data_IF_656308315985
#
_entry.id   IF_656308315985
#
_cell.length_a   1.000
_cell.length_b   1.000
_cell.length_c   1.000
_cell.angle_alpha   90.00
_cell.angle_beta   90.00
_cell.angle_gamma   90.00
#
_symmetry.space_group_name_H-M   'P 1'
#
loop_
_entity.id
_entity.type
_entity.pdbx_description
1 polymer ?
#
# COMPACT_ATOMS: atom_id res chain seq x y z
N UNK A 1 -6.00 -0.16 19.30
CA UNK A 1 -6.15 0.77 18.60
C UNK A 1 -3.93 0.17 18.18
N UNK A 2 -3.79 -0.29 17.20
CA UNK A 2 -1.90 -0.64 17.30
C UNK A 2 -1.27 0.25 17.24
N UNK A 3 -0.28 1.03 18.02
CA UNK A 3 0.81 2.26 18.11
C UNK A 3 1.31 2.18 17.07
N UNK A 4 1.53 1.44 16.28
CA UNK A 4 2.23 1.79 14.96
C UNK A 4 2.40 2.74 13.66
N UNK A 5 0.34 3.12 13.60
CA UNK A 5 -0.12 3.88 12.37
C UNK A 5 -0.51 5.10 13.38
N UNK A 6 0.07 6.20 13.24
CA UNK A 6 -0.67 7.22 14.06
C UNK A 6 -1.60 7.64 11.96
N UNK A 7 -2.93 8.11 12.54
CA UNK A 7 -3.55 8.39 11.70
C UNK A 7 -3.32 9.76 10.23
N UNK A 8 -2.15 9.49 9.86
CA UNK A 8 -1.67 10.72 9.02
C UNK A 8 -0.24 10.49 8.22
N UNK A 9 -0.24 8.90 8.51
CA UNK A 9 1.16 8.66 7.43
C UNK A 9 1.09 8.51 6.20
N UNK A 10 1.60 9.12 5.35
CA UNK A 10 1.56 8.68 3.96
C UNK A 10 3.32 8.09 4.29
N UNK A 11 3.03 6.84 3.49
CA UNK A 11 4.33 5.75 3.38
C UNK A 11 4.84 5.72 1.63
N UNK A 12 6.39 5.54 1.67
CA UNK A 12 6.90 5.66 -0.01
C UNK A 12 7.29 4.13 -0.30
N UNK A 13 6.38 3.97 -1.60
CA UNK A 13 7.04 2.41 -1.90
C UNK A 13 8.24 2.33 -2.75
N UNK A 14 9.26 1.74 -2.27
CA UNK A 14 10.59 1.68 -3.10
C UNK A 14 10.76 0.85 -3.86
N UNK A 15 10.08 0.44 -5.25
CA UNK A 15 9.86 0.08 -6.48
C UNK A 15 11.16 -0.23 -7.08
N UNK A 16 11.59 0.27 -7.87
CA UNK A 16 12.42 0.66 -8.92
C UNK A 16 13.22 2.37 -8.97
N UNK A 17 14.23 2.48 -9.00
CA UNK A 17 14.68 3.74 -8.93
C UNK A 17 16.23 3.17 -9.35
N UNK A 18 16.65 4.05 -10.37
CA UNK A 18 18.12 4.24 -10.34
C UNK A 18 18.58 4.73 -8.89
N UNK A 19 19.61 4.39 -8.89
CA UNK A 19 19.97 4.29 -6.79
C UNK A 19 20.30 5.90 -6.40
N UNK A 20 20.51 6.79 -7.38
CA UNK A 20 20.57 8.16 -6.87
C UNK A 20 19.40 8.84 -7.02
N UNK A 21 18.14 8.47 -8.14
CA UNK A 21 16.78 8.76 -7.63
C UNK A 21 16.26 8.00 -6.60
N UNK A 22 16.51 7.00 -5.59
CA UNK A 22 16.02 6.24 -5.27
C UNK A 22 16.20 7.02 -3.90
N UNK A 23 17.77 7.46 -3.26
CA UNK A 23 17.87 8.18 -2.62
C UNK A 23 17.63 9.06 -2.12
N UNK A 24 17.75 10.43 -3.52
CA UNK A 24 16.83 11.63 -3.83
C UNK A 24 15.64 11.53 -2.85
N UNK A 25 14.40 10.72 -3.26
CA UNK A 25 13.29 10.40 -3.01
C UNK A 25 13.14 10.01 -1.32
N UNK A 26 13.83 8.92 -0.83
CA UNK A 26 13.90 8.80 0.46
C UNK A 26 14.27 9.96 0.75
N UNK A 27 15.23 10.91 0.92
CA UNK A 27 15.58 11.84 1.86
C UNK A 27 14.33 13.13 1.56
N UNK A 28 13.77 13.09 0.56
CA UNK A 28 12.87 13.81 0.35
C UNK A 28 11.57 13.18 1.41
N UNK A 29 11.34 12.39 1.60
CA UNK A 29 10.04 11.33 2.10
C UNK A 29 10.38 12.21 3.61
N UNK A 30 11.86 11.51 3.78
CA UNK A 30 12.18 11.46 5.43
C UNK A 30 12.34 12.80 5.52
N UNK A 31 12.87 14.05 5.54
CA UNK A 31 12.96 15.06 5.50
C UNK A 31 11.15 15.25 5.82
N UNK A 32 10.56 14.89 5.10
CA UNK A 32 9.02 15.38 5.08
C UNK A 32 7.90 14.42 6.40
N UNK A 33 8.90 13.72 7.19
CA UNK A 33 8.10 13.38 8.06
C UNK A 33 7.88 11.63 7.73
N UNK A 34 8.21 11.23 6.50
CA UNK A 34 7.56 10.07 6.19
C UNK A 34 8.80 8.49 6.91
N UNK A 35 8.21 7.99 7.96
CA UNK A 35 9.22 7.13 8.29
C UNK A 35 8.51 5.31 8.10
N UNK A 36 7.77 5.28 7.46
CA UNK A 36 7.49 3.56 6.62
C UNK A 36 8.15 3.85 5.03
N UNK A 37 8.67 3.07 5.18
CA UNK A 37 9.45 2.65 3.64
C UNK A 37 8.63 0.94 3.16
N UNK A 38 8.23 0.73 2.21
CA UNK A 38 7.90 -0.75 2.03
C UNK A 38 8.42 -0.75 1.07
N UNK A 39 8.64 -1.99 0.47
CA UNK A 39 9.73 -2.91 -0.57
C UNK A 39 9.25 -4.34 -1.25
N UNK A 40 9.64 -5.25 -1.61
CA UNK A 40 9.70 -6.70 -1.38
C UNK A 40 10.47 -7.31 -2.13
N UNK A 41 10.85 -8.42 -1.42
CA UNK A 41 11.82 -9.51 -2.04
C UNK A 41 11.97 -9.59 -3.96
N UNK A 42 10.96 -9.68 -4.56
CA UNK A 42 10.38 -9.92 -5.90
C UNK A 42 11.03 -8.34 -6.69
N UNK A 43 10.99 -7.12 -5.86
CA UNK A 43 11.26 -6.26 -6.42
C UNK A 43 12.31 -5.87 -7.03
N UNK A 44 12.68 -5.82 -7.94
CA UNK A 44 13.55 -5.95 -9.40
C UNK A 44 14.73 -7.34 -8.51
N UNK A 45 14.25 -8.07 -8.70
CA UNK A 45 14.80 -9.20 -7.81
C UNK A 45 15.31 -9.03 -7.10
N UNK A 46 15.16 -8.65 -6.10
CA UNK A 46 15.73 -7.93 -4.81
C UNK A 46 16.62 -6.79 -4.11
N UNK A 47 17.06 -6.04 -6.06
CA UNK A 47 17.84 -4.90 -5.97
C UNK A 47 16.99 -3.99 -5.05
N UNK A 48 15.70 -3.68 -5.07
CA UNK A 48 15.15 -2.50 -4.20
C UNK A 48 15.15 -2.60 -2.84
N UNK A 49 15.26 -4.15 -2.50
CA UNK A 49 16.04 -3.79 -1.01
C UNK A 49 17.21 -3.58 -0.57
N UNK A 50 18.29 -3.96 -1.56
CA UNK A 50 19.51 -3.89 -1.75
C UNK A 50 19.90 -2.58 -1.81
N UNK A 51 19.12 -1.58 -2.11
CA UNK A 51 18.99 -0.42 -2.58
C UNK A 51 18.52 0.37 -1.35
N UNK A 52 17.60 0.32 -1.00
CA UNK A 52 17.24 0.41 0.70
C UNK A 52 18.35 0.66 1.34
N UNK A 53 18.00 -0.72 1.67
CA UNK A 53 19.66 -0.77 2.79
C UNK A 53 20.67 -0.23 3.14
N UNK A 54 21.39 0.33 1.17
CA UNK A 54 22.45 1.02 1.39
C UNK A 54 22.40 2.20 1.70
N UNK A 55 21.02 3.03 1.37
CA UNK A 55 20.66 4.30 1.77
C UNK A 55 20.71 4.40 3.23
N UNK A 56 20.01 3.54 3.72
CA UNK A 56 20.05 3.61 5.27
C UNK A 56 20.90 3.83 5.58
N UNK A 57 22.03 2.63 5.24
CA UNK A 57 23.25 2.97 5.69
C UNK A 57 24.02 4.31 5.24
N UNK A 58 23.90 4.38 4.28
CA UNK A 58 24.73 5.70 3.87
C UNK A 58 24.43 6.82 4.72
N UNK A 59 23.04 7.27 4.79
CA UNK A 59 22.30 8.43 5.15
C UNK A 59 22.57 8.68 6.98
N UNK A 60 23.40 7.38 7.06
CA UNK A 60 23.12 7.01 8.74
C UNK A 60 21.47 7.13 9.44
N UNK A 61 20.74 6.97 9.06
CA UNK A 61 19.15 7.34 9.01
C UNK A 61 19.40 6.06 10.42
N UNK A 62 18.24 6.73 11.47
CA UNK A 62 18.40 5.95 12.97
C UNK A 62 17.50 5.36 12.84
N UNK A 63 17.55 3.62 13.10
CA UNK A 63 16.95 2.14 12.71
C UNK A 63 15.61 2.63 13.31
N UNK A 64 15.56 3.00 15.01
CA UNK A 64 14.76 3.49 15.76
C UNK A 64 12.98 4.27 14.75
N UNK A 65 13.22 5.14 14.00
CA UNK A 65 12.74 6.20 13.55
C UNK A 65 11.78 5.66 11.79
N UNK A 66 12.12 4.18 12.11
CA UNK A 66 12.24 4.11 10.76
C UNK A 66 11.55 2.66 10.68
N UNK A 67 10.29 2.66 9.61
CA UNK A 67 9.15 1.16 9.58
C UNK A 67 9.92 0.83 8.26
N UNK A 68 10.23 -0.31 8.22
CA UNK A 68 10.57 -0.93 7.06
C UNK A 68 9.94 -2.11 6.63
N UNK A 69 9.21 -2.37 5.39
CA UNK A 69 8.08 -3.17 5.34
C UNK A 69 8.97 -3.91 4.31
N UNK A 70 8.63 -5.42 4.16
CA UNK A 70 9.10 -5.99 3.20
C UNK A 70 8.30 -7.00 2.62
N UNK A 71 7.77 -7.90 1.26
CA UNK A 71 6.75 -8.98 1.47
C UNK A 71 7.66 -10.08 0.95
N UNK A 72 6.89 -11.45 1.18
CA UNK A 72 7.51 -12.58 0.67
C UNK A 72 6.41 -13.19 -0.07
N UNK A 73 7.09 -13.61 -0.89
CA UNK A 73 5.95 -15.05 -1.38
C UNK A 73 6.53 -15.30 -2.80
N UNK A 74 7.01 -13.97 -3.52
CA UNK A 74 7.33 -14.73 -5.53
C UNK A 74 9.33 -14.25 -5.60
N UNK A 75 10.00 -14.88 -4.36
CA UNK A 75 11.53 -14.54 -4.06
C UNK A 75 12.09 -15.11 -5.03
N UNK A 76 12.11 -16.82 -5.75
CA UNK A 76 13.16 -16.82 -6.28
C UNK A 76 12.35 -17.72 -7.81
N UNK A 77 13.68 -18.40 -8.20
CA UNK A 77 13.08 -19.29 -9.67
C UNK A 77 12.69 -20.57 -9.39
N UNK A 78 13.14 -21.16 -8.47
CA UNK A 78 12.35 -22.31 -7.86
C UNK A 78 11.03 -22.66 -7.25
N UNK A 79 9.94 -24.07 -7.45
CA UNK A 79 9.15 -23.75 -6.80
C UNK A 79 8.94 -23.45 -4.96
N UNK A 80 10.27 -24.03 -4.54
CA UNK A 80 10.19 -24.02 -3.39
C UNK A 80 10.91 -22.68 -2.17
N UNK A 81 11.12 -22.11 -3.44
CA UNK A 81 11.80 -20.06 -3.19
C UNK A 81 10.14 -19.45 -3.53
N UNK A 82 9.16 -19.82 -3.15
CA UNK A 82 7.95 -19.47 -3.48
C UNK A 82 6.60 -19.73 -2.61
N UNK A 83 5.88 -18.95 -2.51
CA UNK A 83 4.63 -19.64 -2.27
C UNK A 83 4.82 -19.10 -0.16
N UNK A 84 4.15 -19.26 0.38
CA UNK A 84 3.99 -19.00 2.10
C UNK A 84 4.53 -20.53 3.03
N UNK A 85 5.30 -21.15 2.82
CA UNK A 85 5.33 -22.33 3.30
C UNK A 85 6.28 -22.01 4.44
N UNK A 86 6.09 -22.87 5.51
CA UNK A 86 7.27 -22.41 6.38
C UNK A 86 8.40 -22.17 6.34
N UNK A 87 9.33 -23.01 5.11
CA UNK A 87 10.81 -22.94 5.09
C UNK A 87 10.70 -21.56 3.92
N UNK A 88 9.92 -21.13 2.90
CA UNK A 88 10.14 -19.81 2.74
C UNK A 88 9.90 -18.81 3.16
N UNK A 89 8.88 -18.77 4.22
CA UNK A 89 8.70 -17.78 4.97
C UNK A 89 10.24 -17.17 6.06
N UNK A 90 10.69 -17.96 6.40
CA UNK A 90 11.90 -17.95 7.36
C UNK A 90 13.40 -17.78 6.65
N UNK A 91 13.33 -18.23 5.10
CA UNK A 91 14.68 -18.64 4.58
C UNK A 91 14.46 -17.20 4.01
N UNK A 92 13.32 -17.04 2.94
CA UNK A 92 13.02 -15.42 2.20
C UNK A 92 13.56 -14.14 3.24
N UNK A 93 12.26 -14.43 4.89
CA UNK A 93 13.16 -12.92 5.58
C UNK A 93 13.97 -13.30 6.10
N UNK A 94 14.87 -13.78 6.25
CA UNK A 94 16.94 -14.05 6.11
C UNK A 94 17.42 -13.72 5.10
N UNK A 95 16.92 -13.52 3.74
CA UNK A 95 18.02 -13.18 2.83
C UNK A 95 16.81 -11.23 2.64
N UNK A 96 15.62 -11.57 3.11
CA UNK A 96 15.69 -9.88 2.69
C UNK A 96 16.07 -8.97 3.66
N UNK A 97 16.33 -9.75 4.77
CA UNK A 97 17.40 -9.03 6.33
C UNK A 97 18.80 -8.63 5.32
N UNK A 98 19.12 -9.59 5.07
CA UNK A 98 20.76 -9.42 4.52
C UNK A 98 20.89 -8.45 3.58
N UNK A 99 19.78 -8.79 2.67
CA UNK A 99 19.80 -7.81 1.11
C UNK A 99 19.86 -6.27 2.10
N UNK A 100 18.54 -5.99 3.00
CA UNK A 100 18.25 -4.46 3.29
C UNK A 100 19.17 -4.55 4.52
N UNK A 101 20.36 -4.91 5.12
CA UNK A 101 21.20 -5.35 5.93
C UNK A 101 20.90 -4.39 7.42
N UNK A 102 19.79 -5.43 7.50
CA UNK A 102 18.89 -4.92 8.91
C UNK A 102 18.60 -6.09 9.93
N UNK A 103 18.57 -6.08 11.09
CA UNK A 103 18.74 -7.28 12.23
C UNK A 103 17.25 -7.41 12.14
N UNK A 104 16.18 -6.71 12.22
CA UNK A 104 14.37 -7.05 11.99
C UNK A 104 13.70 -6.08 10.76
N UNK A 105 12.57 -6.71 10.42
CA UNK A 105 11.66 -5.66 9.47
C UNK A 105 10.12 -6.36 9.54
N UNK A 106 9.57 -5.28 9.74
CA UNK A 106 8.32 -6.01 9.78
C UNK A 106 7.88 -6.36 7.94
N UNK A 107 6.59 -7.08 8.25
CA UNK A 107 6.56 -8.56 6.94
C UNK A 107 5.12 -8.55 6.79
N UNK A 108 4.87 -8.39 5.54
CA UNK A 108 3.57 -8.80 4.55
C UNK A 108 3.52 -9.73 3.64
N UNK A 109 2.60 -10.29 3.79
CA UNK A 109 2.49 -11.52 3.22
C UNK A 109 1.34 -11.10 1.89
N UNK A 110 1.97 -10.99 0.67
CA UNK A 110 1.40 -10.25 -0.63
C UNK A 110 0.17 -11.44 -1.46
N UNK A 111 -0.10 -12.63 -0.91
CA UNK A 111 -1.34 -13.31 -1.53
C UNK A 111 -1.69 -14.13 -0.80
N UNK A 112 -3.07 -14.55 -0.67
CA UNK A 112 -4.04 -15.46 0.03
C UNK A 112 -3.23 -16.82 -0.14
N UNK A 113 -3.62 -17.63 0.74
CA UNK A 113 -3.09 -18.65 1.17
C UNK A 113 -3.81 -19.72 0.36
N UNK A 114 -3.71 -20.92 -0.51
CA UNK A 114 -3.87 -21.98 -0.05
C UNK A 114 -4.82 -22.54 0.52
N UNK A 115 -6.27 -23.17 0.33
CA UNK A 115 -7.18 -23.32 1.46
C UNK A 115 -6.01 -24.34 2.28
N UNK A 116 -6.99 -23.95 3.33
CA UNK A 116 -6.62 -24.99 4.59
C UNK A 116 -4.95 -24.69 5.48
N UNK A 117 -4.17 -23.57 4.91
CA UNK A 117 -2.24 -23.38 5.25
C UNK A 117 -2.00 -22.17 6.21
N UNK A 118 -3.36 -21.67 7.01
CA UNK A 118 -3.66 -21.05 7.80
C UNK A 118 -2.62 -21.15 9.20
N UNK A 119 -2.45 -21.93 9.68
CA UNK A 119 -1.84 -22.42 11.08
C UNK A 119 -0.28 -22.46 10.77
N UNK A 120 -0.05 -23.31 9.67
CA UNK A 120 1.20 -23.00 9.19
C UNK A 120 1.93 -21.80 9.16
N UNK A 121 1.36 -20.68 8.52
CA UNK A 121 1.31 -19.15 7.99
C UNK A 121 1.61 -18.57 9.69
N UNK A 122 0.38 -18.55 10.10
CA UNK A 122 0.74 -17.78 11.55
C UNK A 122 1.45 -18.71 12.52
N UNK A 123 1.93 -19.67 12.52
CA UNK A 123 2.95 -20.31 13.48
C UNK A 123 4.17 -19.60 12.72
N UNK A 124 4.57 -19.97 11.69
CA UNK A 124 5.66 -19.54 10.99
C UNK A 124 5.74 -18.03 11.21
N UNK A 125 4.68 -16.98 11.16
CA UNK A 125 5.03 -15.58 11.48
C UNK A 125 5.30 -15.52 12.80
N UNK A 126 4.66 -16.30 14.15
CA UNK A 126 5.10 -15.92 15.11
C UNK A 126 6.45 -16.73 15.77
N UNK A 127 7.14 -17.42 14.62
CA UNK A 127 8.45 -18.09 15.08
C UNK A 127 9.31 -16.74 14.70
N UNK A 128 8.89 -16.23 13.33
CA UNK A 128 10.00 -15.42 13.11
C UNK A 128 10.00 -14.10 14.34
N UNK A 129 9.16 -13.73 14.64
CA UNK A 129 8.51 -12.26 15.66
C UNK A 129 9.21 -12.73 16.47
N UNK A 130 8.93 -14.32 17.53
CA UNK A 130 9.81 -14.65 18.71
C UNK A 130 11.21 -14.82 18.70
N UNK A 131 12.17 -14.93 17.08
CA UNK A 131 13.49 -14.81 17.00
C UNK A 131 13.92 -13.62 16.50
N UNK A 132 12.99 -12.44 16.81
CA UNK A 132 13.15 -11.37 16.21
C UNK A 132 14.02 -10.71 15.18
N UNK A 133 13.47 -11.80 14.28
CA UNK A 133 13.94 -11.03 12.69
C UNK A 133 12.57 -10.05 12.73
N UNK A 134 11.14 -10.56 12.87
CA UNK A 134 10.22 -8.99 12.66
C UNK A 134 9.74 -8.77 13.94
N UNK A 135 8.69 -7.65 13.91
CA UNK A 135 8.50 -6.94 14.79
C UNK A 135 6.64 -7.50 14.92
N UNK A 136 6.03 -7.37 13.78
CA UNK A 136 5.17 -7.57 12.64
C UNK A 136 4.83 -7.78 11.93
N UNK A 137 3.74 -8.29 11.51
CA UNK A 137 3.31 -9.14 10.33
C UNK A 137 1.96 -8.70 9.92
N UNK A 138 1.74 -8.45 8.66
CA UNK A 138 0.42 -7.98 7.91
C UNK A 138 0.72 -8.81 6.55
N UNK A 139 -1.37 -9.13 6.15
CA UNK A 139 -1.92 -9.42 5.21
C UNK A 139 -1.58 -8.48 4.00
N UNK A 140 -1.94 -9.09 2.57
CA UNK A 140 -1.79 -8.44 1.14
C UNK A 140 -2.65 -8.77 0.02
N UNK A 141 -3.55 -8.80 -0.61
CA UNK A 141 -4.65 -9.44 -1.04
C UNK A 141 -5.00 -10.13 -0.42
N UNK A 142 -5.66 -10.55 0.75
CA UNK A 142 -6.10 -12.03 1.79
C UNK A 142 -7.49 -11.07 1.33
N UNK A 143 -8.77 -11.88 1.58
CA UNK A 143 -10.16 -11.59 1.68
C UNK A 143 -10.48 -11.26 3.07
N UNK A 144 -11.37 -10.40 3.43
CA UNK A 144 -11.78 -10.54 5.33
C UNK A 144 -12.17 -11.73 5.86
N UNK A 145 -12.71 -12.80 5.00
CA UNK A 145 -12.73 -14.43 5.41
C UNK A 145 -11.24 -15.09 6.24
N UNK A 146 -10.06 -14.87 5.35
CA UNK A 146 -9.18 -15.70 5.36
C UNK A 146 -8.25 -14.52 6.43
N UNK A 147 -8.48 -13.38 6.53
CA UNK A 147 -7.72 -12.46 7.48
C UNK A 147 -7.99 -13.29 8.82
N UNK A 148 -10.00 -13.15 9.14
CA UNK A 148 -10.44 -13.46 10.54
C UNK A 148 -10.46 -15.08 10.43
N UNK A 149 -9.49 -15.92 9.69
CA UNK A 149 -8.97 -17.21 9.99
C UNK A 149 -8.02 -17.30 10.30
N UNK A 150 -6.83 -16.57 9.95
CA UNK A 150 -5.79 -16.51 10.67
C UNK A 150 -5.31 -15.62 11.85
N UNK A 151 -6.58 -15.09 12.37
CA UNK A 151 -6.79 -14.27 13.31
C UNK A 151 -7.59 -15.49 14.26
N UNK A 152 -8.27 -16.11 14.24
CA UNK A 152 -8.80 -17.36 15.02
C UNK A 152 -7.80 -18.21 15.33
N UNK A 153 -7.00 -18.44 13.91
CA UNK A 153 -6.11 -19.45 14.44
C UNK A 153 -5.13 -18.90 15.66
N UNK A 154 -4.59 -17.47 15.56
CA UNK A 154 -3.85 -16.85 15.90
C UNK A 154 -4.08 -17.04 18.04
N UNK A 155 -5.40 -16.86 18.07
CA UNK A 155 -6.69 -16.74 19.37
C UNK A 155 -6.36 -18.17 20.16
N UNK A 156 -7.01 -19.21 18.97
CA UNK A 156 -6.99 -20.39 19.61
C UNK A 156 -5.41 -20.91 20.03
N UNK A 157 -4.22 -21.03 19.72
CA UNK A 157 -3.20 -21.55 19.78
C UNK A 157 -1.92 -20.18 20.52
N UNK A 158 -2.52 -19.29 20.97
CA UNK A 158 -1.89 -18.62 21.35
C UNK A 158 -0.90 -17.85 20.76
N UNK A 159 -0.62 -17.84 19.57
CA UNK A 159 0.28 -16.93 18.20
C UNK A 159 -0.14 -15.66 17.97
N UNK A 160 0.73 -14.84 17.56
CA UNK A 160 0.49 -13.07 17.24
C UNK A 160 -0.24 -13.27 16.08
N UNK A 161 -1.38 -12.44 15.88
CA UNK A 161 -2.14 -12.53 14.86
C UNK A 161 -1.38 -11.23 13.74
N UNK A 162 -2.21 -11.04 12.49
CA UNK A 162 -1.93 -9.99 11.53
C UNK A 162 -2.37 -8.45 12.52
N UNK A 163 -1.38 -7.94 11.90
CA UNK A 163 -2.08 -6.68 12.32
C UNK A 163 -2.77 -5.34 10.98
N UNK A 164 -2.14 -5.50 9.79
CA UNK A 164 -2.70 -4.87 8.68
C UNK A 164 -3.29 -5.69 7.89
N UNK A 165 -3.75 -5.23 6.71
CA UNK A 165 -4.25 -5.53 5.43
C UNK A 165 -3.17 -4.72 4.38
N UNK A 166 -2.42 -4.78 3.64
CA UNK A 166 -2.29 -3.91 2.26
C UNK A 166 -3.11 -4.08 1.14
N UNK A 167 -3.73 -3.56 1.14
CA UNK A 167 -5.32 -3.63 0.17
C UNK A 167 -4.58 -2.41 -0.90
N UNK A 168 -5.79 -2.50 -1.85
CA UNK A 168 -5.40 -1.59 -3.23
C UNK A 168 -6.73 -0.63 -2.89
N UNK A 169 -6.70 0.92 -2.74
CA UNK A 169 -7.67 1.77 -2.29
C UNK A 169 -7.51 2.73 -2.91
N UNK A 170 -8.34 3.10 -4.13
CA UNK A 170 -8.51 4.64 -4.91
C UNK A 170 -10.01 5.54 -5.14
N UNK A 171 -10.01 6.14 -5.87
CA UNK A 171 -11.42 6.18 -6.21
C UNK A 171 -12.04 5.73 -7.18
N UNK A 172 -11.43 4.58 -7.97
CA UNK A 172 -11.94 3.73 -8.67
C UNK A 172 -12.34 2.41 -8.12
N UNK A 173 -11.54 2.26 -6.75
CA UNK A 173 -11.41 0.67 -6.10
C UNK A 173 -12.00 1.12 -4.64
N UNK A 174 -13.06 0.74 -3.78
CA UNK A 174 -13.77 0.78 -2.83
C UNK A 174 -14.24 -0.15 -2.13
N UNK A 175 -14.60 -1.40 -2.88
CA UNK A 175 -15.39 -2.30 -2.08
C UNK A 175 -14.95 -3.01 -1.24
N UNK A 176 -13.45 -3.64 -1.35
CA UNK A 176 -12.86 -4.11 -0.69
C UNK A 176 -12.92 -3.21 1.31
N UNK A 177 -11.79 -2.42 1.19
CA UNK A 177 -11.94 -1.25 1.65
C UNK A 177 -12.74 -0.38 2.79
N UNK A 178 -13.85 -0.77 2.25
CA UNK A 178 -15.59 0.05 2.27
C UNK A 178 -16.07 -0.41 3.04
N UNK A 179 -16.30 -1.99 2.92
CA UNK A 179 -17.40 -3.20 2.54
C UNK A 179 -16.60 -4.21 3.58
N UNK A 180 -15.52 -4.60 3.39
CA UNK A 180 -15.21 -5.79 4.09
C UNK A 180 -14.17 -5.80 4.88
N UNK A 181 -13.21 -5.24 4.74
CA UNK A 181 -12.22 -4.89 6.09
C UNK A 181 -12.78 -3.53 7.50
N UNK A 182 -13.65 -2.82 7.18
CA UNK A 182 -15.03 -2.27 8.30
C UNK A 182 -15.05 -2.87 9.32
N UNK A 183 -15.24 -4.09 9.58
CA UNK A 183 -15.63 -4.73 10.71
C UNK A 183 -14.13 -5.26 10.96
N UNK A 184 -13.71 -5.90 10.69
CA UNK A 184 -12.03 -6.31 10.85
C UNK A 184 -11.30 -5.16 11.73
N UNK A 185 -11.41 -3.68 11.40
CA UNK A 185 -10.51 -2.64 11.88
C UNK A 185 -11.56 -2.54 13.35
N UNK A 186 -12.82 -2.48 13.22
CA UNK A 186 -13.72 -2.10 14.60
C UNK A 186 -13.56 -3.39 15.95
N UNK A 187 -13.32 -4.65 15.00
CA UNK A 187 -13.53 -5.33 15.94
C UNK A 187 -12.70 -5.87 16.71
N UNK A 188 -10.94 -6.24 15.78
CA UNK A 188 -9.88 -6.95 16.05
C UNK A 188 -8.40 -6.28 15.51
N UNK A 189 -8.85 -4.67 14.94
CA UNK A 189 -8.04 -3.81 15.27
C UNK A 189 -7.15 -4.19 13.78
N UNK A 190 -7.31 -4.58 12.76
CA UNK A 190 -6.50 -4.78 11.86
C UNK A 190 -7.31 -3.63 10.50
N UNK A 191 -5.58 -2.73 10.51
CA UNK A 191 -5.60 -1.33 9.76
C UNK A 191 -5.20 -1.79 8.22
N UNK A 192 -5.85 -0.87 7.81
CA UNK A 192 -5.08 -0.55 5.78
C UNK A 192 -4.20 0.01 5.80
N UNK A 193 -3.38 -1.03 4.97
CA UNK A 193 -1.91 -0.18 4.28
C UNK A 193 -2.30 0.24 2.82
N UNK A 194 -2.96 1.42 2.83
CA UNK A 194 -3.68 1.03 0.94
C UNK A 194 -2.34 1.28 -0.41
N UNK A 195 -2.70 0.73 -0.97
CA UNK A 195 -1.68 0.74 -2.04
C UNK A 195 -2.10 1.34 -3.63
N UNK A 196 -1.39 2.23 -4.31
CA UNK A 196 -1.68 3.32 -5.45
C UNK A 196 -2.91 3.70 -5.83
N UNK A 197 -2.98 4.37 -4.60
CA UNK A 197 -3.94 5.45 -4.61
C UNK A 197 -4.00 6.28 -5.60
N UNK A 198 -3.33 6.71 -6.89
CA UNK A 198 -3.54 7.05 -8.05
C UNK A 198 -3.59 6.52 -8.89
N UNK A 199 -3.98 4.82 -8.91
CA UNK A 199 -4.52 4.13 -9.99
C UNK A 199 -3.35 4.07 -10.88
N UNK A 200 -2.14 3.59 -10.34
CA UNK A 200 -0.69 3.47 -11.74
C UNK A 200 -1.02 4.81 -12.16
N UNK A 201 -1.52 6.22 -11.96
CA UNK A 201 -1.27 7.91 -13.05
C UNK A 201 -2.54 7.96 -13.42
N UNK A 202 -3.80 7.15 -13.45
CA UNK A 202 -4.82 7.32 -14.35
C UNK A 202 -5.60 8.73 -13.45
N UNK A 203 -5.24 8.68 -11.89
CA UNK A 203 -6.37 9.41 -11.56
C UNK A 203 -5.41 11.16 -11.26
N UNK A 204 -4.24 11.28 -12.07
CA UNK A 204 -3.94 12.14 -12.24
C UNK A 204 -4.22 12.97 -13.48
N UNK A 205 -4.90 12.29 -14.13
CA UNK A 205 -5.37 13.28 -15.21
C UNK A 205 -4.76 13.76 -16.76
N UNK A 206 -3.49 13.24 -16.19
CA UNK A 206 -2.33 12.83 -17.33
C UNK A 206 -2.38 12.16 -18.83
N UNK A 207 -3.65 11.00 -18.56
CA UNK A 207 -4.09 10.79 -19.65
C UNK A 207 -5.35 11.27 -20.54
N UNK A 208 -5.78 12.27 -20.34
CA UNK A 208 -7.20 13.30 -20.89
C UNK A 208 -6.97 13.21 -22.43
N UNK A 209 -5.90 13.49 -22.61
CA UNK A 209 -4.86 13.89 -24.14
C UNK A 209 -4.24 12.66 -24.82
N UNK A 210 -4.50 11.23 -24.14
CA UNK A 210 -3.44 10.69 -24.77
C UNK A 210 -3.01 9.73 -23.90
N UNK A 211 -1.82 8.82 -24.52
CA UNK A 211 -1.02 8.35 -23.36
C UNK A 211 0.41 9.27 -23.64
N UNK A 212 1.50 9.90 -22.61
CA UNK A 212 2.67 10.58 -23.09
C UNK A 212 3.53 9.66 -23.25
N UNK A 213 4.35 9.45 -23.80
CA UNK A 213 5.60 8.91 -24.48
C UNK A 213 6.49 8.70 -22.53
N UNK A 214 6.59 9.46 -22.24
CA UNK A 214 7.09 9.74 -20.80
C UNK A 214 6.71 9.05 -19.72
N UNK A 215 5.40 8.40 -20.09
CA UNK A 215 4.54 7.66 -18.80
C UNK A 215 4.65 5.94 -19.16
N UNK A 216 4.30 5.63 -17.54
CA UNK A 216 4.44 3.72 -17.70
C UNK A 216 3.56 3.45 -18.46
N UNK A 217 2.42 4.04 -19.20
CA UNK A 217 1.43 3.11 -20.21
C UNK A 217 2.30 2.91 -21.17
N UNK A 218 3.33 3.91 -21.70
CA UNK A 218 3.91 3.67 -23.29
C UNK A 218 5.28 2.80 -23.10
N UNK A 219 5.14 1.64 -21.79
CA UNK A 219 6.19 0.74 -22.00
C UNK A 219 5.32 -0.70 -21.85
N UNK A 220 6.15 -1.39 -23.25
CA UNK A 220 5.68 -2.18 -23.45
C UNK A 220 5.22 -3.28 -22.27
N UNK A 221 6.01 -3.62 -21.33
CA UNK A 221 5.44 -3.98 -20.30
C UNK A 221 4.32 -4.12 -19.23
N UNK A 222 3.82 -2.53 -19.68
CA UNK A 222 1.95 -2.45 -19.27
C UNK A 222 1.31 -2.00 -20.22
N UNK A 223 1.38 -2.83 -21.33
CA UNK A 223 0.19 -2.87 -22.19
C UNK A 223 -1.47 -3.28 -21.78
N UNK A 224 -0.98 -3.56 -20.54
CA UNK A 224 -2.71 -3.57 -20.48
C UNK A 224 -2.95 -2.57 -19.73
N UNK A 225 -2.20 -1.56 -18.97
CA UNK A 225 -2.41 -0.56 -18.67
C UNK A 225 -2.94 0.54 -19.33
N UNK A 226 -1.96 0.58 -20.96
CA UNK A 226 -2.45 1.35 -21.86
C UNK A 226 -4.18 0.95 -22.61
N UNK A 227 -4.63 -0.90 -22.73
CA UNK A 227 -5.77 -1.01 -22.92
C UNK A 227 -6.71 -0.79 -21.85
N UNK A 228 -6.61 -0.54 -20.37
CA UNK A 228 -7.57 -0.11 -19.32
C UNK A 228 -7.66 1.24 -19.87
N UNK A 229 -7.18 2.37 -19.96
CA UNK A 229 -6.56 3.56 -20.10
C UNK A 229 -7.92 4.25 -21.72
N UNK A 230 -7.53 3.15 -22.66
CA UNK A 230 -8.28 3.40 -23.65
C UNK A 230 -9.94 2.79 -24.12
N UNK A 231 -10.06 1.25 -22.98
CA UNK A 231 -11.01 1.51 -22.83
C UNK A 231 -12.32 2.48 -22.63
N UNK A 232 -13.43 1.73 -22.52
CA UNK A 232 -15.20 2.54 -22.15
C UNK A 232 -15.01 2.93 -21.25
N UNK A 233 -14.53 2.28 -20.14
CA UNK A 233 -14.31 2.34 -18.34
C UNK A 233 -13.30 3.53 -18.08
N UNK A 234 -12.16 3.50 -19.03
CA UNK A 234 -10.82 4.23 -19.22
C UNK A 234 -11.10 5.28 -19.34
N UNK A 235 -12.45 5.37 -20.31
CA UNK A 235 -12.67 7.00 -20.57
C UNK A 235 -13.80 7.66 -19.78
N UNK A 236 -14.89 6.58 -19.44
CA UNK A 236 -15.93 7.10 -18.13
C UNK A 236 -15.09 7.54 -16.92
N UNK A 237 -13.78 6.90 -16.59
CA UNK A 237 -13.31 7.30 -15.48
C UNK A 237 -12.59 9.03 -15.98
N UNK A 238 -11.95 9.16 -16.74
CA UNK A 238 -11.25 10.62 -17.27
C UNK A 238 -12.26 11.63 -17.52
N UNK A 239 -13.39 11.66 -17.74
CA UNK A 239 -14.47 12.14 -17.81
C UNK A 239 -14.67 12.57 -16.42
N UNK A 240 -14.86 11.77 -15.16
CA UNK A 240 -15.05 11.93 -14.17
C UNK A 240 -14.22 12.59 -12.97
N UNK A 241 -12.85 12.30 -13.87
CA UNK A 241 -11.91 12.73 -13.06
C UNK A 241 -11.78 14.37 -13.58
N UNK A 242 -12.06 15.08 -14.90
CA UNK A 242 -12.27 16.19 -14.98
C UNK A 242 -13.21 17.10 -14.05
N UNK A 243 -14.26 16.35 -13.33
CA UNK A 243 -15.60 16.78 -12.51
C UNK A 243 -14.37 17.73 -11.67
N UNK A 244 -13.93 15.99 -10.86
CA UNK A 244 -13.21 16.49 -9.85
C UNK A 244 -12.27 16.87 -9.74
N UNK A 245 -11.54 17.39 -10.93
CA UNK A 245 -10.54 18.59 -10.99
C UNK A 245 -11.50 19.62 -10.53
N UNK A 246 -12.88 20.40 -10.73
CA UNK A 246 -12.96 21.57 -9.97
C UNK A 246 -13.42 21.32 -8.79
N UNK A 247 -13.37 20.54 -8.39
CA UNK A 247 -13.49 20.44 -6.74
C UNK A 247 -12.01 20.69 -6.25
N UNK A 248 -10.98 19.48 -6.56
CA UNK A 248 -9.79 19.99 -5.98
C UNK A 248 -8.95 21.57 -6.67
N UNK A 249 -9.61 22.31 -7.27
CA UNK A 249 -9.45 23.93 -7.29
C UNK A 249 -9.92 24.43 -6.46
N UNK A 250 -11.47 24.31 -5.79
CA UNK A 250 -12.21 24.85 -5.20
C UNK A 250 -10.96 24.53 -3.69
N UNK A 251 -10.71 23.72 -3.41
CA UNK A 251 -10.25 23.51 -2.33
C UNK A 251 -8.56 23.96 -2.24
N UNK A 252 -8.14 24.59 -3.40
CA UNK A 252 -6.94 24.74 -3.91
C UNK A 252 -5.65 23.52 -3.60
N UNK A 253 -6.33 22.55 -4.17
CA UNK A 253 -5.08 21.53 -4.15
C UNK A 253 -5.00 21.25 -5.88
N UNK A 254 -3.91 20.07 -6.15
CA UNK A 254 -4.14 19.20 -6.99
C UNK A 254 -5.08 17.97 -7.17
N UNK A 255 -5.21 17.30 -8.30
CA UNK A 255 -6.22 16.31 -8.33
C UNK A 255 -5.58 15.32 -7.53
N UNK A 256 -4.42 14.92 -7.75
CA UNK A 256 -3.50 13.64 -7.31
C UNK A 256 -3.20 14.11 -5.19
N UNK A 257 -3.40 15.16 -4.98
CA UNK A 257 -3.43 15.37 -3.38
C UNK A 257 -4.78 15.40 -3.04
N UNK A 258 -5.69 15.37 -3.76
CA UNK A 258 -6.83 15.38 -3.58
C UNK A 258 -7.41 13.64 -3.59
N UNK A 259 -6.62 13.29 -4.27
CA UNK A 259 -7.26 11.71 -4.22
C UNK A 259 -6.45 11.10 -3.07
N UNK A 260 -5.24 11.21 -2.98
CA UNK A 260 -4.73 10.84 -1.90
C UNK A 260 -5.02 11.72 0.14
N UNK A 261 -5.83 12.23 -0.11
CA UNK A 261 -5.90 13.15 0.74
C UNK A 261 -7.36 12.46 1.56
N UNK A 262 -8.14 11.98 0.22
CA UNK A 262 -9.51 11.25 0.17
C UNK A 262 -9.22 9.78 0.23
N UNK A 263 -7.74 9.34 0.41
CA UNK A 263 -7.69 7.65 1.02
C UNK A 263 -7.84 8.00 2.36
N UNK A 264 -6.64 8.86 2.62
CA UNK A 264 -6.37 8.98 4.31
C UNK A 264 -7.55 9.47 4.71
N UNK A 265 -8.29 9.91 4.42
CA UNK A 265 -9.75 10.20 5.44
C UNK A 265 -10.43 9.09 6.00
N UNK A 266 -10.09 8.18 5.33
CA UNK A 266 -11.07 6.59 5.68
C UNK A 266 -10.63 6.33 6.90
N UNK A 267 -11.24 6.19 8.12
CA UNK A 267 -10.54 5.75 9.58
C UNK A 267 -10.21 4.46 9.56
N UNK A 268 -10.56 3.71 8.82
CA UNK A 268 -9.71 2.14 8.63
C UNK A 268 -7.95 1.84 8.26
N UNK A 269 -7.84 3.27 6.89
CA UNK A 269 -6.89 3.42 6.48
C UNK A 269 -5.44 3.94 7.54
N UNK A 270 -4.58 3.28 7.70
CA UNK A 270 -3.43 3.80 8.79
C UNK A 270 -2.38 4.39 7.98
N UNK A 271 -2.05 4.07 6.11
CA UNK A 271 -1.05 4.52 6.21
C UNK A 271 -1.52 4.34 4.13
N UNK A 272 -0.76 5.43 3.60
CA UNK A 272 -1.11 5.29 1.94
C UNK A 272 0.22 5.14 1.39
N UNK A 273 0.32 4.32 0.72
CA UNK A 273 1.62 4.15 0.02
C UNK A 273 1.58 4.43 -1.42
N UNK A 274 3.10 5.69 -1.54
CA UNK A 274 3.30 6.33 -2.79
C UNK A 274 4.53 6.03 -3.36
N UNK A 275 4.18 5.81 -4.76
CA UNK A 275 5.30 4.96 -5.52
C UNK A 275 5.65 6.16 -6.80
N UNK A 276 6.71 6.48 -7.03
CA UNK A 276 6.87 7.73 -7.37
C UNK A 276 8.49 7.46 -8.35
N UNK A 277 8.44 8.00 -9.36
CA UNK A 277 10.38 7.94 -9.96
C UNK A 277 10.12 9.42 -10.17
N UNK A 278 9.52 10.70 -9.95
CA UNK A 278 10.12 12.00 -10.18
C UNK A 278 9.88 12.73 -8.90
N UNK A 279 10.76 13.35 -7.92
CA UNK A 279 10.55 13.78 -6.82
C UNK A 279 9.72 14.89 -6.88
N UNK A 280 9.62 16.23 -7.78
CA UNK A 280 8.65 16.60 -7.84
C UNK A 280 7.25 16.10 -7.52
N UNK A 281 6.57 14.95 -8.31
CA UNK A 281 5.99 14.15 -7.70
C UNK A 281 5.67 14.08 -7.08
N UNK A 282 6.63 13.19 -5.97
CA UNK A 282 6.47 13.52 -4.64
C UNK A 282 6.37 14.38 -3.21
N UNK A 283 6.86 15.37 -3.44
CA UNK A 283 6.78 16.57 -3.04
C UNK A 283 5.29 17.15 -3.09
N UNK A 284 4.83 17.12 -4.32
CA UNK A 284 3.38 17.21 -4.42
C UNK A 284 2.49 16.27 -3.94
N UNK A 285 2.53 14.86 -3.95
CA UNK A 285 1.82 14.40 -3.40
C UNK A 285 2.27 14.18 -1.62
N UNK A 286 2.90 14.32 -1.14
CA UNK A 286 3.44 14.72 0.40
C UNK A 286 2.15 16.08 0.85
N UNK A 287 2.07 16.94 -0.46
CA UNK A 287 1.20 18.08 0.47
C UNK A 287 -0.51 17.92 0.17
N UNK A 288 -0.79 16.43 0.02
CA UNK A 288 -1.78 15.93 0.71
C UNK A 288 -2.52 16.14 1.66
N UNK A 289 -1.55 15.58 3.05
CA UNK A 289 -1.93 15.40 4.34
C UNK A 289 -2.28 17.32 4.52
N UNK A 290 -2.07 18.37 4.00
CA UNK A 290 -3.05 20.05 3.91
C UNK A 290 -4.08 19.79 3.50
N UNK A 291 -4.46 18.98 2.72
CA UNK A 291 -5.81 18.86 2.13
C UNK A 291 -6.61 17.96 2.67
N UNK A 292 -6.33 16.93 3.55
CA UNK A 292 -6.93 16.22 4.39
C UNK A 292 -8.38 16.94 5.32
N UNK A 293 -7.69 18.16 6.24
CA UNK A 293 -8.71 18.59 7.20
C UNK A 293 -9.97 19.71 5.93
N UNK A 294 -9.63 19.90 5.02
CA UNK A 294 -10.98 20.17 3.78
C UNK A 294 -11.48 19.17 3.36
N UNK A 295 -11.49 18.46 3.48
CA UNK A 295 -12.36 17.39 3.08
C UNK A 295 -13.01 17.14 3.84
N UNK A 296 -14.15 18.00 3.95
CA UNK A 296 -15.88 17.88 4.88
C UNK A 296 -16.56 16.59 4.38
N UNK A 297 -17.56 16.50 5.28
CA UNK A 297 -18.55 15.77 5.05
C UNK A 297 -19.18 15.95 3.28
N UNK A 298 -18.91 17.55 3.83
CA UNK A 298 -19.64 18.10 1.96
C UNK A 298 -19.24 17.28 1.06
N UNK A 299 -18.03 17.86 0.95
CA UNK A 299 -17.01 17.79 -0.17
C UNK A 299 -16.84 15.95 -0.76
N UNK A 300 -16.83 15.16 0.68
CA UNK A 300 -17.08 13.83 0.33
C UNK A 300 -18.17 13.54 -0.24
N UNK A 301 -19.07 13.63 -0.27
CA UNK A 301 -20.47 13.48 -0.94
C UNK A 301 -20.69 14.16 -2.24
N UNK A 302 -19.74 15.34 -2.44
CA UNK A 302 -19.74 15.71 -3.76
C UNK A 302 -18.88 14.97 -4.43
N UNK A 303 -17.62 14.52 -3.88
CA UNK A 303 -17.09 13.00 -4.51
C UNK A 303 -17.52 12.38 -4.61
N UNK A 304 -18.44 11.73 -4.12
CA UNK A 304 -19.35 10.81 -4.09
C UNK A 304 -20.21 10.68 -5.57
N UNK A 305 -20.93 11.24 -5.26
CA UNK A 305 -22.12 12.32 -6.26
C UNK A 305 -21.45 11.55 -8.05
N UNK A 306 -20.11 12.36 -8.35
CA UNK A 306 -19.24 12.15 -9.45
C UNK A 306 -19.10 11.05 -9.70
N UNK A 307 -18.53 10.06 -8.47
CA UNK A 307 -18.15 9.07 -8.72
C UNK A 307 -18.83 7.97 -8.72
N UNK A 308 -20.13 8.26 -8.87
CA UNK A 308 -21.39 6.81 -8.74
C UNK A 308 -20.65 5.31 -8.42
N UNK A 309 -19.83 5.51 -7.87
CA UNK A 309 -19.54 4.17 -6.85
C UNK A 309 -19.32 4.24 -5.89
N UNK A 310 -19.57 4.80 -4.68
CA UNK A 310 -20.18 4.39 -3.11
C UNK A 310 -20.52 2.77 -3.08
N UNK A 311 -19.57 2.01 -2.40
CA UNK A 311 -20.49 0.71 -2.09
C UNK A 311 -21.43 1.18 -0.79
N UNK A 312 -22.43 0.22 -1.61
CA UNK A 312 -23.86 0.47 -0.55
C UNK A 312 -23.86 -1.28 0.02
N UNK A 313 -23.74 -1.34 1.59
CA UNK A 313 -23.85 -2.16 2.61
C UNK A 313 -25.65 -2.54 2.47
N UNK A 314 -25.56 -4.39 2.72
CA UNK A 314 -26.75 -4.63 2.60
C UNK A 314 -27.65 -4.41 3.83
N UNK A 315 -26.85 -3.86 5.05
CA UNK A 315 -27.38 -3.14 6.06
C UNK A 315 -27.68 -2.25 6.05
N UNK A 316 -27.86 -1.16 4.79
CA UNK A 316 -28.07 0.37 4.02
C UNK A 316 -29.81 0.09 3.72
N UNK A 317 -30.37 -1.12 3.69
CA UNK A 317 -31.45 -1.16 3.06
C UNK A 317 -33.26 -1.97 4.47
N UNK A 318 -32.67 -1.62 5.91
CA UNK A 318 -33.22 -1.55 6.57
C UNK A 318 -33.54 -0.42 7.14
N UNK A 319 -33.65 0.71 6.70
CA UNK A 319 -34.04 2.37 7.16
C UNK A 319 -35.06 2.68 5.92
#
# INVERSE_FOLDING_TARGET
MSPLFTKTNVCVCVCVCVLQVAEQLMTIAYENGVNLFDTAEVYSAGKAEIILGNIIKKKCLRRSSLVITTKLYWGGKAETERGLSRKHIIEGLKGSLQRLQLDNTPMEDPISPLKNRHVEIVRAMTHVINHGMSMYWGTSRWSAMEIMEAYSVARQFNLIPPVCEQAEYHLFQRDKVEMQLPELYHKIGVGVVSWSPLACGIITGKYENGIPESSRASLKSYQWLKEKILSEDGRKQQAKLKELTHIAEKLSCTLPQLAIAWCLRNEGVSSVLLGTSNPAQLTENLGAIQVLPKITAHVASDIDKILGNRPQSKKDYHH
#
